data_IF_205082215398
#
_entry.id   IF_205082215398
#
_cell.length_a   1.000
_cell.length_b   1.000
_cell.length_c   1.000
_cell.angle_alpha   90.00
_cell.angle_beta   90.00
_cell.angle_gamma   90.00
#
_symmetry.space_group_name_H-M   'P 1'
#
loop_
_entity.id
_entity.type
_entity.pdbx_description
1 polymer ?
#
# COMPACT_ATOMS: atom_id res chain seq x y z
N UNK A 1 10.53 -16.92 -24.93
CA UNK A 1 10.78 -17.00 -23.63
C UNK A 1 9.79 -16.70 -22.81
N UNK A 2 9.50 -17.45 -21.90
CA UNK A 2 8.57 -17.57 -20.92
C UNK A 2 8.59 -15.99 -20.36
N UNK A 3 7.60 -15.64 -19.74
CA UNK A 3 6.77 -14.37 -18.85
C UNK A 3 8.08 -14.95 -17.60
N UNK A 4 8.78 -14.01 -16.97
CA UNK A 4 9.28 -13.90 -15.41
C UNK A 4 8.17 -14.34 -14.51
N UNK A 5 8.08 -15.48 -14.11
CA UNK A 5 7.00 -15.66 -12.87
C UNK A 5 7.74 -14.86 -11.80
N UNK A 6 6.39 -14.20 -10.79
CA UNK A 6 6.72 -13.84 -9.76
C UNK A 6 6.86 -14.84 -8.78
N UNK A 7 8.12 -14.83 -8.24
CA UNK A 7 7.98 -15.64 -6.82
C UNK A 7 7.38 -15.11 -5.91
N UNK A 8 6.42 -15.96 -5.42
CA UNK A 8 5.88 -15.69 -3.80
C UNK A 8 6.82 -15.03 -2.87
N UNK A 9 7.78 -15.88 -2.73
CA UNK A 9 8.75 -15.47 -1.70
C UNK A 9 9.75 -14.20 -1.86
N UNK A 10 10.03 -14.30 -2.99
CA UNK A 10 10.87 -12.63 -3.47
C UNK A 10 9.95 -11.78 -2.87
N UNK A 11 9.06 -11.59 -3.96
CA UNK A 11 7.10 -10.83 -3.63
C UNK A 11 7.23 -10.38 -2.23
N UNK A 12 7.41 -11.17 -1.30
CA UNK A 12 6.81 -11.06 0.06
C UNK A 12 8.08 -10.31 0.40
N UNK A 13 9.00 -10.50 0.37
CA UNK A 13 10.54 -10.29 0.73
C UNK A 13 10.47 -8.74 0.52
N UNK A 14 9.99 -8.40 -1.10
CA UNK A 14 10.34 -6.98 -1.51
C UNK A 14 9.08 -6.07 -1.12
N UNK A 15 7.94 -6.82 -0.93
CA UNK A 15 7.29 -5.88 -0.01
C UNK A 15 7.50 -5.30 1.65
N UNK A 16 8.36 -6.43 2.27
CA UNK A 16 8.86 -5.95 3.65
C UNK A 16 9.94 -4.73 3.14
N UNK A 17 10.78 -4.89 2.56
CA UNK A 17 11.81 -4.03 1.85
C UNK A 17 11.37 -2.87 1.81
N UNK A 18 10.26 -2.91 1.27
CA UNK A 18 9.22 -1.24 0.43
C UNK A 18 9.40 -0.71 1.96
N UNK A 19 8.59 -1.58 2.80
CA UNK A 19 7.88 -0.83 3.98
C UNK A 19 9.21 -0.44 4.90
N UNK A 20 10.09 -1.08 4.99
CA UNK A 20 11.73 -0.56 5.81
C UNK A 20 12.07 0.30 5.33
N UNK A 21 11.92 0.38 3.62
CA UNK A 21 12.97 1.28 3.48
C UNK A 21 12.46 3.02 3.49
N UNK A 22 10.54 2.97 3.33
CA UNK A 22 9.70 3.92 3.40
C UNK A 22 9.84 4.97 5.66
N UNK A 23 9.81 3.45 6.32
CA UNK A 23 10.51 4.23 7.43
C UNK A 23 11.41 4.28 7.64
N UNK A 24 12.80 4.25 7.02
CA UNK A 24 13.99 4.73 7.04
C UNK A 24 13.87 6.18 6.84
N UNK A 25 13.20 6.58 5.94
CA UNK A 25 13.04 7.77 5.37
C UNK A 25 11.91 8.68 6.50
N UNK A 26 11.73 7.85 7.24
CA UNK A 26 10.90 9.23 8.61
C UNK A 26 9.18 8.88 8.10
N UNK A 27 8.62 7.89 7.10
CA UNK A 27 7.48 7.60 6.75
C UNK A 27 6.78 6.46 7.58
N UNK A 28 5.05 6.58 7.65
CA UNK A 28 4.34 5.80 8.17
C UNK A 28 4.63 4.63 6.57
N UNK A 29 4.65 3.61 7.25
CA UNK A 29 4.11 2.37 5.73
C UNK A 29 4.16 1.17 6.18
N UNK A 30 2.66 0.39 5.81
CA UNK A 30 1.89 -0.23 6.52
C UNK A 30 1.36 -1.65 5.32
N UNK A 31 1.38 -2.80 5.60
CA UNK A 31 0.51 -3.15 4.00
C UNK A 31 -0.85 -3.04 4.01
N UNK A 32 -1.82 -3.33 2.83
CA UNK A 32 -3.01 -2.51 3.13
C UNK A 32 -3.64 -3.63 1.81
N UNK A 33 -4.69 -3.80 1.69
CA UNK A 33 -5.88 -4.22 0.73
C UNK A 33 -5.91 -6.05 1.04
N UNK A 34 -5.79 -6.40 -0.12
CA UNK A 34 -6.11 -8.14 -0.32
C UNK A 34 -5.13 -8.96 0.25
N UNK A 35 -3.99 -8.25 0.33
CA UNK A 35 -2.49 -9.11 0.84
C UNK A 35 -2.71 -9.26 2.44
N UNK A 36 -3.21 -8.09 3.37
CA UNK A 36 -3.66 -8.20 4.66
C UNK A 36 -4.50 -9.05 5.18
N UNK A 37 -6.01 -9.28 4.40
CA UNK A 37 -6.33 -10.52 4.52
C UNK A 37 -5.85 -11.76 3.85
N UNK A 38 -5.61 -11.97 2.66
CA UNK A 38 -4.62 -13.30 3.11
C UNK A 38 -3.78 -13.72 3.70
N UNK A 39 -2.81 -12.75 4.05
CA UNK A 39 -1.89 -13.39 5.09
C UNK A 39 -2.47 -13.45 6.48
N UNK A 40 -3.47 -13.10 7.29
CA UNK A 40 -4.05 -12.83 8.16
C UNK A 40 -4.96 -14.53 7.91
N UNK A 41 -5.37 -15.00 6.54
CA UNK A 41 -6.37 -16.22 6.34
C UNK A 41 -5.39 -17.47 6.56
N UNK A 42 -3.81 -16.76 6.10
CA UNK A 42 -2.52 -18.06 5.86
C UNK A 42 -2.33 -18.49 4.56
N UNK A 43 -3.52 -17.23 3.67
CA UNK A 43 -3.06 -17.56 2.56
C UNK A 43 -1.98 -16.56 1.34
N UNK A 44 -1.56 -17.47 0.50
CA UNK A 44 -0.32 -16.31 -0.18
C UNK A 44 -1.40 -15.27 -0.97
N UNK A 45 -0.83 -13.91 -0.61
CA UNK A 45 -1.12 -13.44 -1.43
C UNK A 45 -0.31 -13.22 -2.76
N UNK A 46 -1.22 -13.00 -4.10
CA UNK A 46 -0.93 -12.75 -5.43
C UNK A 46 -0.59 -11.21 -5.63
N UNK A 47 -0.64 -10.14 -4.96
CA UNK A 47 -0.08 -8.71 -4.62
C UNK A 47 0.07 -8.54 -3.40
N UNK A 48 1.26 -7.61 -3.70
CA UNK A 48 1.55 -6.84 -2.41
C UNK A 48 0.92 -4.47 -2.50
N UNK A 49 0.17 -4.74 -1.41
CA UNK A 49 0.04 -3.24 -1.98
C UNK A 49 0.46 -2.50 -0.46
N UNK A 50 1.32 -0.92 -0.61
CA UNK A 50 1.97 -0.59 0.86
C UNK A 50 0.68 0.60 0.76
N UNK A 51 0.52 0.73 2.00
CA UNK A 51 0.03 2.47 2.43
C UNK A 51 0.95 3.53 3.16
N UNK A 52 1.05 4.20 2.59
CA UNK A 52 2.15 5.27 3.61
C UNK A 52 1.89 6.62 3.65
N UNK A 53 2.47 7.40 4.56
CA UNK A 53 2.31 9.23 4.84
C UNK A 53 3.26 9.44 3.97
N UNK A 54 3.65 9.05 2.98
CA UNK A 54 4.65 9.15 1.97
C UNK A 54 3.87 10.21 0.88
N UNK A 55 4.35 11.29 0.08
CA UNK A 55 3.30 11.48 -0.85
C UNK A 55 4.04 11.04 -2.01
N UNK A 56 3.46 11.11 -3.60
CA UNK A 56 4.18 10.39 -4.73
C UNK A 56 5.21 10.59 -4.79
N UNK A 57 6.06 12.05 -4.62
CA UNK A 57 6.90 12.88 -4.92
C UNK A 57 8.11 12.42 -3.79
N UNK A 58 7.62 11.88 -3.13
CA UNK A 58 8.59 11.49 -2.19
C UNK A 58 8.77 9.75 -2.04
N UNK A 59 7.75 9.00 -1.97
CA UNK A 59 8.07 7.51 -2.68
C UNK A 59 8.93 7.57 -3.91
N UNK A 60 8.98 8.11 -4.81
CA UNK A 60 9.57 8.23 -5.49
C UNK A 60 11.25 8.56 -5.24
N UNK A 61 11.35 9.77 -4.57
CA UNK A 61 12.18 9.77 -4.16
C UNK A 61 13.26 8.72 -3.23
N UNK A 62 12.29 8.25 -2.06
CA UNK A 62 13.02 6.88 -1.78
C UNK A 62 13.92 5.67 -2.87
N UNK A 63 12.66 5.52 -3.27
CA UNK A 63 13.20 4.27 -4.67
C UNK A 63 13.75 4.77 -5.62
N UNK A 64 13.52 6.08 -6.15
CA UNK A 64 14.63 6.45 -7.55
C UNK A 64 13.69 6.47 -8.81
N UNK A 65 13.81 7.35 -9.46
CA UNK A 65 12.77 7.42 -10.86
C UNK A 65 12.62 6.30 -12.07
N UNK A 66 14.12 5.60 -11.68
CA UNK A 66 14.09 4.26 -12.69
C UNK A 66 13.11 3.31 -11.99
N UNK A 67 12.88 3.35 -10.81
CA UNK A 67 12.44 1.99 -10.20
C UNK A 67 11.11 2.73 -9.62
N UNK A 68 10.43 3.35 -10.09
CA UNK A 68 9.15 3.87 -10.06
C UNK A 68 8.33 4.48 -10.91
N UNK A 69 6.94 4.18 -11.46
CA UNK A 69 5.93 4.50 -11.97
C UNK A 69 4.75 5.28 -11.65
N UNK A 70 4.93 6.19 -12.00
CA UNK A 70 3.96 7.63 -11.51
C UNK A 70 2.28 7.43 -12.15
N UNK A 71 2.28 6.65 -13.22
CA UNK A 71 0.81 6.35 -13.75
C UNK A 71 -0.34 6.71 -12.95
N UNK A 72 -0.30 6.42 -11.49
CA UNK A 72 -1.04 6.18 -10.71
C UNK A 72 -1.24 7.59 -10.14
N UNK A 73 -0.06 8.83 -9.63
CA UNK A 73 0.18 9.77 -9.31
C UNK A 73 -0.63 10.78 -8.48
N UNK A 74 -1.79 11.01 -9.49
CA UNK A 74 -2.87 11.90 -9.49
C UNK A 74 -3.33 11.47 -8.35
N UNK A 75 -3.71 10.08 -8.43
CA UNK A 75 -4.33 9.56 -7.35
C UNK A 75 -3.44 9.13 -5.79
N UNK A 76 -2.42 9.61 -5.81
CA UNK A 76 -1.49 9.16 -4.54
C UNK A 76 -0.87 7.93 -4.98
N UNK A 77 -0.76 7.22 -6.16
CA UNK A 77 -0.26 5.84 -6.56
C UNK A 77 1.08 5.60 -7.11
N UNK A 78 1.65 5.49 -6.54
CA UNK A 78 3.37 5.54 -7.19
C UNK A 78 3.72 3.91 -7.05
N UNK A 79 3.62 2.85 -8.37
CA UNK A 79 4.16 1.54 -8.16
C UNK A 79 5.70 1.54 -8.27
N UNK A 80 6.11 0.65 -7.66
CA UNK A 80 8.01 0.95 -6.95
C UNK A 80 7.95 -0.69 -7.92
N UNK A 81 8.90 -0.76 -8.73
CA UNK A 81 9.37 -2.04 -9.00
C UNK A 81 10.44 -2.46 -8.46
N UNK A 82 10.30 -4.15 -8.05
CA UNK A 82 11.33 -4.82 -7.74
C UNK A 82 12.29 -5.89 -8.13
N UNK A 83 13.20 -6.17 -7.69
CA UNK A 83 14.49 -6.94 -7.96
C UNK A 83 13.32 -8.09 -8.85
N UNK A 84 14.40 -8.49 -10.14
CA UNK A 84 13.61 -9.44 -11.09
C UNK A 84 13.46 -11.12 -9.94
N UNK A 85 12.12 -11.61 -10.33
CA UNK A 85 11.00 -12.20 -9.95
C UNK A 85 10.04 -11.56 -8.55
N UNK A 86 10.55 -10.46 -8.37
CA UNK A 86 9.76 -10.33 -7.36
C UNK A 86 8.82 -9.11 -7.24
N UNK A 87 8.15 -8.69 -8.94
CA UNK A 87 7.41 -8.04 -9.35
C UNK A 87 7.59 -6.67 -8.29
N UNK A 88 5.96 -6.10 -8.65
CA UNK A 88 6.10 -5.12 -8.40
C UNK A 88 4.86 -4.55 -7.20
N UNK A 89 5.51 -3.58 -6.22
CA UNK A 89 4.58 -3.18 -5.02
C UNK A 89 3.87 -1.63 -5.74
N UNK A 90 2.43 -2.08 -5.20
CA UNK A 90 1.85 -0.53 -5.62
C UNK A 90 2.33 0.85 -3.85
N UNK A 91 2.39 1.06 -4.23
CA UNK A 91 2.74 2.47 -2.50
C UNK A 91 1.48 3.20 -2.91
N UNK A 92 0.49 2.97 -1.94
CA UNK A 92 -0.66 4.61 -1.74
C UNK A 92 -0.67 5.20 -0.85
N UNK A 93 0.05 6.72 -1.13
CA UNK A 93 -0.56 7.70 0.00
C UNK A 93 -1.72 7.81 0.64
N UNK A 94 -1.62 7.76 2.24
CA UNK A 94 -3.07 7.36 2.72
C UNK A 94 -4.05 8.72 2.55
N UNK A 95 -5.06 8.52 2.06
CA UNK A 95 -5.88 9.37 1.47
C UNK A 95 -7.84 9.40 2.29
N UNK A 96 -8.41 10.38 2.15
CA UNK A 96 -9.90 10.88 2.38
C UNK A 96 -10.38 10.97 1.46
N UNK A 97 -11.46 10.58 1.09
CA UNK A 97 -12.44 10.66 0.21
C UNK A 97 -13.33 12.22 0.68
N UNK A 98 -13.32 11.92 1.73
CA UNK A 98 -14.34 13.74 2.36
C UNK A 98 -14.32 14.81 1.72
N UNK A 99 -13.33 15.05 1.03
CA UNK A 99 -12.71 16.14 0.53
C UNK A 99 -14.15 16.49 -0.71
N UNK A 100 -14.65 15.64 -0.83
CA UNK A 100 -15.67 15.67 -2.23
C UNK A 100 -17.33 16.31 -1.65
N UNK A 101 -17.69 16.35 -0.37
CA UNK A 101 -18.25 17.24 0.14
C UNK A 101 -19.09 18.09 -0.70
N UNK A 102 -18.51 19.00 -1.16
CA UNK A 102 -19.50 19.74 -2.24
C UNK A 102 -19.84 19.45 -3.63
N UNK A 103 -19.57 18.28 -3.76
CA UNK A 103 -19.62 17.60 -5.24
C UNK A 103 -19.08 17.77 -6.43
N UNK A 104 -18.37 18.74 -6.36
CA UNK A 104 -17.81 18.90 -7.29
C UNK A 104 -16.51 18.55 -7.33
N UNK A 105 -16.05 17.89 -7.63
CA UNK A 105 -14.62 17.26 -7.16
C UNK A 105 -13.98 17.34 -8.02
N UNK A 106 -13.45 16.95 -7.79
CA UNK A 106 -12.23 17.42 -7.86
C UNK A 106 -11.80 17.06 -8.08
N UNK A 107 -10.62 17.18 -8.50
CA UNK A 107 -9.53 16.42 -9.50
C UNK A 107 -8.88 16.23 -8.01
N UNK A 108 -8.63 15.76 -7.44
CA UNK A 108 -7.42 15.16 -6.22
C UNK A 108 -7.87 14.89 -5.09
N UNK A 109 -7.29 13.67 -4.47
CA UNK A 109 -7.67 13.37 -3.47
C UNK A 109 -7.13 14.23 -2.23
N UNK A 110 -7.26 14.38 -1.14
CA UNK A 110 -7.27 14.34 0.36
C UNK A 110 -5.95 13.42 1.01
N UNK A 111 -5.00 14.14 0.81
CA UNK A 111 -3.82 12.79 1.39
C UNK A 111 -4.05 12.96 3.19
N UNK A 112 -3.79 12.16 3.87
CA UNK A 112 -4.42 11.98 5.51
C UNK A 112 -3.59 11.15 5.92
N UNK A 113 -4.44 10.53 7.35
CA UNK A 113 -3.38 9.48 8.11
C UNK A 113 -4.26 8.03 7.98
N UNK A 114 -3.40 7.04 8.41
CA UNK A 114 -3.92 5.49 8.48
C UNK A 114 -5.41 4.98 8.40
N UNK A 115 -5.94 5.68 9.73
CA UNK A 115 -7.18 6.03 10.10
C UNK A 115 -8.20 6.24 8.90
N UNK A 116 -8.09 7.89 8.76
CA UNK A 116 -8.77 7.75 7.49
C UNK A 116 -9.08 7.47 6.84
N UNK A 117 -8.07 6.82 5.71
CA UNK A 117 -7.36 6.07 4.83
C UNK A 117 -8.33 4.79 5.10
N UNK A 118 -8.33 4.10 6.33
CA UNK A 118 -9.59 2.64 6.63
C UNK A 118 -10.18 3.06 6.38
N UNK A 119 -11.42 4.24 7.00
CA UNK A 119 -12.67 4.73 7.23
C UNK A 119 -13.13 4.66 5.51
N UNK A 120 -12.43 5.25 4.55
CA UNK A 120 -13.26 5.19 3.03
C UNK A 120 -13.05 4.24 2.19
N UNK A 121 -12.46 2.70 2.82
CA UNK A 121 -12.77 1.77 2.00
C UNK A 121 -13.80 0.72 1.92
N UNK A 122 -14.31 0.56 0.94
CA UNK A 122 -15.83 -0.21 0.71
C UNK A 122 -16.16 -1.28 1.52
N UNK A 123 -15.14 -2.24 1.94
CA UNK A 123 -15.30 -2.81 3.05
C UNK A 123 -14.46 -3.05 4.05
N UNK A 124 -14.59 -3.15 5.18
CA UNK A 124 -14.12 -3.70 6.71
C UNK A 124 -13.25 -4.52 6.76
N UNK A 125 -12.70 -5.53 6.00
CA UNK A 125 -11.97 -6.48 5.73
C UNK A 125 -10.88 -5.68 4.55
N UNK A 126 -11.05 -5.06 4.12
CA UNK A 126 -10.36 -3.87 3.45
C UNK A 126 -9.78 -2.63 4.18
N UNK A 127 -10.04 -2.32 5.31
CA UNK A 127 -9.74 -1.19 6.50
C UNK A 127 -8.66 -2.01 7.13
N UNK A 128 -7.90 -3.00 7.15
CA UNK A 128 -7.14 -3.17 7.68
C UNK A 128 -5.75 -3.06 7.30
N UNK A 129 -4.67 -2.99 8.03
CA UNK A 129 -3.22 -2.77 7.88
C UNK A 129 -2.13 -3.59 8.57
N UNK A 130 -1.38 -4.01 8.61
CA UNK A 130 -0.46 -4.70 8.90
C UNK A 130 1.05 -4.20 8.97
N UNK A 131 1.50 -4.37 9.93
CA UNK A 131 2.92 -3.89 10.33
C UNK A 131 3.80 -5.54 10.07
N UNK A 132 4.05 -5.74 8.59
CA UNK A 132 5.03 -6.68 8.40
C UNK A 132 5.97 -7.04 9.06
N UNK A 133 6.81 -6.12 9.80
CA UNK A 133 8.20 -6.31 11.00
C UNK A 133 7.95 -6.72 12.11
N UNK A 134 7.00 -6.65 12.95
CA UNK A 134 5.91 -6.63 13.78
C UNK A 134 5.25 -7.98 13.95
N UNK A 135 4.14 -7.85 12.78
CA UNK A 135 3.43 -8.94 12.59
C UNK A 135 1.92 -8.30 13.30
N UNK A 136 1.97 -6.77 14.15
CA UNK A 136 1.22 -6.20 14.04
C UNK A 136 -0.11 -5.89 13.24
N UNK A 137 -1.80 -5.90 13.95
CA UNK A 137 -2.50 -5.40 13.09
C UNK A 137 -3.54 -4.23 13.45
N UNK A 138 -3.55 -3.46 12.72
CA UNK A 138 -4.05 -2.18 12.59
C UNK A 138 -5.44 -2.18 12.51
N UNK A 139 -6.65 -2.43 12.89
CA UNK A 139 -7.70 -2.12 12.25
C UNK A 139 -8.59 -0.88 13.40
N UNK A 140 -8.97 -0.45 12.54
CA UNK A 140 -9.93 0.80 12.58
C UNK A 140 -11.43 1.28 12.24
N UNK A 141 -11.31 -0.46 11.43
CA UNK A 141 -12.81 -0.59 11.23
C UNK A 141 -13.70 -1.52 11.55
N UNK A 142 -13.19 -2.29 12.47
CA UNK A 142 -13.17 -3.67 13.24
C UNK A 142 -13.53 -4.59 12.16
N UNK A 143 -12.50 -4.30 11.05
CA UNK A 143 -12.36 -5.29 9.82
C UNK A 143 -12.52 -6.84 9.82
N UNK A 144 -11.53 -6.98 11.22
CA UNK A 144 -10.47 -8.62 11.41
C UNK A 144 -11.67 -9.78 12.21
N UNK A 145 -13.04 -8.71 12.83
CA UNK A 145 -13.84 -9.27 13.45
C UNK A 145 -14.89 -10.31 11.62
N UNK A 146 -14.84 -9.16 10.26
CA UNK A 146 -15.71 -9.96 9.74
C UNK A 146 -14.24 -10.95 8.23
N UNK A 147 -13.51 -10.97 8.81
CA UNK A 147 -12.67 -12.27 8.08
C UNK A 147 -13.61 -13.55 8.28
#
# INVERSE_FOLDING_TARGET
MPAISCDPAAARAFAIVVVERLRAAGHEALWAGGCVRDELLGRTPADYDVATSARPDQVRAVFGQRRTLAVGAAFGVITVLGPRGAGQVEVATFRSDAAYTDGRHPAGVTFTDAREDALRRDFTINGLFLDPLTGTVHDYVDGRADL
#
